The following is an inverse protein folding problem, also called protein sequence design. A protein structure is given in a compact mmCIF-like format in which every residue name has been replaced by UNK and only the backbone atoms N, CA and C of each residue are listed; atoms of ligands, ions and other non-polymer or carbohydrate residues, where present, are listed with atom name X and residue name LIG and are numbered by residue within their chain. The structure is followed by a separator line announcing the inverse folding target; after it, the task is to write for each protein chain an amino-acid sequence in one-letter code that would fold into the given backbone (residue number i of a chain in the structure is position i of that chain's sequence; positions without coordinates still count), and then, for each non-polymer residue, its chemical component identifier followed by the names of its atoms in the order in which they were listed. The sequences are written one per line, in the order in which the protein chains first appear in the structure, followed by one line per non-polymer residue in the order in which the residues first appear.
data_IF_099215815429
#
_entry.id   IF_099215815429
#
_cell.length_a   1.000
_cell.length_b   1.000
_cell.length_c   1.000
_cell.angle_alpha   90.00
_cell.angle_beta   90.00
_cell.angle_gamma   90.00
#
_symmetry.space_group_name_H-M   'P 1'
#
loop_
_entity.id
_entity.type
_entity.pdbx_description
1 polymer ?
#
# COMPACT_ATOMS: atom_id res chain seq x y z
N UNK A 1 24.24 1.61 10.68
CA UNK A 1 24.44 2.86 11.20
C UNK A 1 25.01 3.38 10.25
N UNK A 2 24.48 3.89 9.25
CA UNK A 2 24.98 4.71 8.20
C UNK A 2 25.31 5.80 8.43
N UNK A 3 26.78 5.75 8.17
CA UNK A 3 27.26 7.62 8.92
C UNK A 3 27.04 8.37 7.54
N UNK A 4 26.03 9.41 7.66
CA UNK A 4 25.43 10.41 7.07
C UNK A 4 26.69 10.97 6.14
N UNK A 5 27.16 10.74 4.99
CA UNK A 5 28.28 11.01 4.15
C UNK A 5 27.92 12.87 3.95
N UNK A 6 28.44 13.66 5.02
CA UNK A 6 29.18 14.43 5.48
C UNK A 6 29.43 14.94 3.66
N UNK A 7 28.89 15.73 2.80
CA UNK A 7 29.08 16.06 1.27
C UNK A 7 31.00 16.64 2.12
N UNK A 8 31.64 16.10 0.64
CA UNK A 8 32.94 16.39 0.93
C UNK A 8 33.66 17.59 0.90
N UNK A 9 33.00 18.52 0.54
CA UNK A 9 32.22 19.87 0.65
C UNK A 9 31.86 20.69 2.06
N UNK A 10 31.18 20.42 2.49
CA UNK A 10 30.85 20.28 4.04
C UNK A 10 31.91 19.70 4.85
N UNK A 11 32.85 18.69 4.87
CA UNK A 11 33.92 18.68 5.45
C UNK A 11 34.88 19.36 5.28
N UNK A 12 35.48 19.83 3.91
CA UNK A 12 36.14 20.88 3.94
C UNK A 12 36.00 21.97 4.43
N UNK A 13 34.77 22.29 4.43
CA UNK A 13 34.44 23.50 5.48
C UNK A 13 35.02 23.56 6.92
N UNK A 14 34.51 22.60 7.47
CA UNK A 14 34.49 22.25 8.82
C UNK A 14 36.10 22.41 8.99
N UNK A 15 36.98 21.44 7.98
CA UNK A 15 38.43 21.26 8.55
C UNK A 15 39.03 22.64 8.19
N UNK A 16 38.91 23.53 7.48
CA UNK A 16 38.95 25.17 7.63
C UNK A 16 38.51 26.16 8.25
N UNK A 17 37.61 25.87 8.90
CA UNK A 17 37.14 26.71 10.06
C UNK A 17 37.62 25.95 11.23
N UNK A 18 38.28 24.66 11.45
CA UNK A 18 38.97 23.78 12.38
C UNK A 18 40.24 24.68 12.48
N UNK A 19 40.90 25.13 11.37
CA UNK A 19 42.64 25.10 10.91
C UNK A 19 42.45 26.63 11.18
N UNK A 20 41.51 27.62 10.99
CA UNK A 20 41.63 29.33 11.30
C UNK A 20 41.09 29.40 12.37
N UNK A 21 40.22 28.07 13.50
CA UNK A 21 40.38 28.65 14.72
C UNK A 21 41.74 27.86 15.41
N UNK A 22 42.69 26.89 15.27
CA UNK A 22 43.91 26.89 15.89
C UNK A 22 44.94 28.32 15.30
N UNK A 23 44.76 28.99 14.16
CA UNK A 23 45.24 29.40 13.67
C UNK A 23 44.95 30.84 14.50
N UNK A 24 43.86 31.19 14.90
CA UNK A 24 43.59 32.53 15.77
C UNK A 24 44.10 32.54 17.16
N UNK A 25 43.94 31.14 17.46
CA UNK A 25 44.69 30.97 19.00
C UNK A 25 45.89 31.25 19.04
N UNK A 26 46.81 30.60 17.73
CA UNK A 26 47.88 30.45 17.97
C UNK A 26 48.07 32.03 17.66
N UNK A 27 47.75 32.78 17.02
CA UNK A 27 47.78 34.14 16.92
C UNK A 27 47.77 34.95 17.87
N UNK A 28 46.89 34.53 19.09
CA UNK A 28 46.70 35.18 20.63
C UNK A 28 47.66 34.89 21.31
N UNK A 29 48.21 33.67 21.76
CA UNK A 29 48.78 33.38 21.97
C UNK A 29 50.15 33.84 22.05
N UNK A 30 50.76 33.96 20.51
CA UNK A 30 52.04 34.77 19.92
C UNK A 30 51.76 36.08 20.52
N UNK A 31 50.76 36.47 20.35
CA UNK A 31 50.16 38.42 20.59
C UNK A 31 50.55 38.45 22.31
N UNK A 32 50.42 37.85 23.09
CA UNK A 32 50.65 38.01 24.42
C UNK A 32 51.87 37.81 25.27
N UNK A 33 52.45 36.98 24.62
CA UNK A 33 53.64 36.50 24.59
C UNK A 33 54.81 37.46 23.87
N UNK A 34 54.99 38.75 23.71
CA UNK A 34 55.67 39.10 23.02
C UNK A 34 55.83 40.39 24.15
N UNK A 35 57.68 41.05 24.20
CA UNK A 35 57.83 41.62 25.07
C UNK A 35 59.12 42.23 24.67
N UNK A 36 58.96 41.83 22.83
CA UNK A 36 59.63 42.90 22.14
C UNK A 36 59.13 43.71 20.91
N UNK A 37 59.74 44.40 20.26
CA UNK A 37 58.79 44.85 19.10
C UNK A 37 59.70 44.89 17.96
N UNK A 38 60.84 44.26 18.26
CA UNK A 38 61.60 45.16 17.00
C UNK A 38 62.00 43.08 16.26
N UNK A 39 61.61 42.30 16.29
CA UNK A 39 61.38 40.65 15.26
C UNK A 39 59.69 40.66 15.20
N UNK A 40 59.00 41.73 15.13
CA UNK A 40 57.55 41.43 15.15
C UNK A 40 57.29 41.27 13.34
N UNK A 41 56.71 39.13 13.25
CA UNK A 41 56.36 39.11 11.80
C UNK A 41 54.86 40.01 11.52
N UNK A 42 54.87 40.66 10.11
CA UNK A 42 53.99 41.30 9.57
C UNK A 42 52.70 40.84 10.30
N UNK A 43 52.38 39.96 10.24
CA UNK A 43 50.69 39.44 10.71
C UNK A 43 50.45 40.02 12.73
N UNK A 44 51.79 39.91 13.08
CA UNK A 44 51.64 40.42 14.93
C UNK A 44 51.80 42.00 14.92
N UNK A 45 51.67 43.06 13.64
CA UNK A 45 51.36 44.47 13.96
C UNK A 45 50.28 44.70 14.11
N UNK A 46 49.37 45.41 15.23
CA UNK A 46 48.68 45.70 15.72
C UNK A 46 47.55 45.81 14.70
N UNK A 47 47.65 46.83 13.77
CA UNK A 47 46.87 46.97 12.41
C UNK A 47 46.38 45.77 11.31
N UNK A 48 47.37 44.98 11.68
CA UNK A 48 47.22 43.56 11.01
C UNK A 48 46.70 42.74 12.24
N UNK A 49 47.11 42.47 13.02
CA UNK A 49 46.40 41.81 13.78
C UNK A 49 44.88 41.84 14.22
N UNK A 50 44.67 42.94 14.53
CA UNK A 50 42.85 43.70 14.39
C UNK A 50 42.21 43.59 13.12
N UNK A 51 42.57 43.27 12.31
CA UNK A 51 41.78 42.72 11.09
C UNK A 51 42.12 41.23 10.59
N UNK A 52 43.11 40.69 11.09
CA UNK A 52 43.43 39.24 10.57
C UNK A 52 42.76 37.89 11.79
N UNK A 53 42.90 38.88 13.18
CA UNK A 53 42.17 37.78 14.12
C UNK A 53 40.99 37.70 14.04
N UNK A 54 39.74 39.13 14.49
CA UNK A 54 38.65 38.93 14.19
C UNK A 54 38.16 37.98 12.61
N UNK A 55 38.69 38.49 11.64
CA UNK A 55 38.35 37.69 10.20
C UNK A 55 38.78 36.26 11.13
N UNK A 56 39.88 35.32 10.67
CA UNK A 56 39.93 34.49 11.03
C UNK A 56 39.02 33.57 12.03
N UNK A 57 39.01 34.16 13.08
CA UNK A 57 37.75 33.79 14.31
C UNK A 57 36.16 33.58 14.01
N UNK A 58 35.81 34.99 13.78
CA UNK A 58 33.95 35.41 13.31
C UNK A 58 33.87 34.84 12.20
N UNK A 59 34.30 35.26 10.60
CA UNK A 59 34.26 34.77 9.38
C UNK A 59 34.24 33.22 9.01
N UNK A 60 35.58 33.05 9.08
CA UNK A 60 36.42 31.38 8.87
C UNK A 60 35.58 30.51 9.88
N UNK A 61 36.53 30.57 11.49
CA UNK A 61 35.81 29.97 12.22
C UNK A 61 34.09 29.62 12.52
N UNK A 62 33.63 30.81 12.98
CA UNK A 62 32.65 30.42 13.63
C UNK A 62 31.53 30.65 12.27
N UNK A 63 31.45 31.81 11.35
CA UNK A 63 30.84 31.69 10.56
C UNK A 63 30.81 30.54 9.11
N UNK A 64 32.29 29.75 9.32
CA UNK A 64 31.91 28.44 8.75
C UNK A 64 31.36 27.35 8.65
N UNK A 65 31.61 27.23 10.40
CA UNK A 65 31.36 26.34 11.59
C UNK A 65 29.48 26.43 11.33
N UNK A 66 28.95 27.84 11.54
CA UNK A 66 27.54 27.95 11.55
C UNK A 66 26.85 27.47 9.74
N UNK A 67 27.18 27.81 8.95
CA UNK A 67 27.10 27.80 7.47
C UNK A 67 27.32 26.09 6.95
N UNK A 68 28.12 25.08 8.05
CA UNK A 68 28.36 23.69 7.75
C UNK A 68 27.68 23.32 8.50
N UNK A 69 27.07 23.68 9.82
CA UNK A 69 25.85 22.91 10.19
C UNK A 69 24.74 23.44 10.05
N UNK A 70 24.26 24.69 9.57
CA UNK A 70 23.07 24.75 9.18
C UNK A 70 22.74 23.87 7.62
N UNK A 71 23.58 23.93 6.89
CA UNK A 71 23.39 22.72 5.62
C UNK A 71 23.32 21.27 5.75
N UNK A 72 23.84 20.59 7.32
CA UNK A 72 24.02 19.44 7.87
C UNK A 72 22.47 19.33 8.30
N UNK A 73 21.93 20.35 8.92
CA UNK A 73 20.39 20.51 9.68
C UNK A 73 19.67 20.65 8.54
N UNK A 74 19.43 21.39 7.29
CA UNK A 74 18.77 21.48 6.47
C UNK A 74 18.21 20.09 5.62
N UNK A 75 19.40 19.26 5.41
CA UNK A 75 19.52 17.82 5.01
C UNK A 75 19.57 17.30 5.73
N UNK A 76 19.17 17.25 7.19
CA UNK A 76 18.59 16.17 7.89
C UNK A 76 16.85 16.72 8.36
N UNK A 77 16.53 17.87 7.66
CA UNK A 77 15.20 18.15 7.61
C UNK A 77 14.03 17.77 6.75
N UNK A 78 14.92 17.59 5.65
CA UNK A 78 14.70 17.44 3.95
C UNK A 78 14.45 15.88 3.99
N UNK A 79 15.32 14.88 4.72
CA UNK A 79 15.83 13.69 4.66
C UNK A 79 14.19 13.11 5.47
N UNK A 80 14.03 13.24 6.37
CA UNK A 80 13.09 13.49 7.77
C UNK A 80 11.55 13.78 6.77
N UNK A 81 11.62 15.02 5.72
CA UNK A 81 9.92 15.47 5.33
C UNK A 81 10.17 14.13 4.37
N UNK A 82 11.11 14.30 3.68
CA UNK A 82 10.90 13.15 2.43
C UNK A 82 9.91 11.64 2.97
N UNK A 83 11.17 10.65 4.08
CA UNK A 83 10.35 10.29 4.45
C UNK A 83 9.29 9.88 5.22
N UNK A 84 9.20 11.13 6.10
CA UNK A 84 7.45 11.60 6.71
C UNK A 84 6.16 11.45 5.18
N UNK A 85 6.40 12.38 3.74
CA UNK A 85 5.80 12.20 3.04
C UNK A 85 5.54 10.56 2.02
N UNK A 86 6.93 9.89 2.72
CA UNK A 86 6.81 8.32 2.21
C UNK A 86 5.55 7.76 3.14
N UNK A 87 5.97 7.66 4.14
CA UNK A 87 5.39 7.04 5.19
C UNK A 87 3.61 7.21 4.88
N UNK A 88 3.10 8.36 4.94
CA UNK A 88 1.97 8.67 4.92
C UNK A 88 1.62 8.15 3.40
N UNK A 89 2.66 8.35 2.23
CA UNK A 89 1.93 7.57 1.27
C UNK A 89 1.67 5.72 1.04
N UNK A 90 2.50 5.37 2.22
CA UNK A 90 2.38 4.04 2.21
C UNK A 90 1.22 4.07 3.31
N UNK A 91 0.79 4.85 4.07
CA UNK A 91 -0.24 4.79 5.20
C UNK A 91 -1.79 4.47 4.23
N UNK A 92 -1.45 5.67 3.14
CA UNK A 92 -2.61 5.30 2.58
C UNK A 92 -2.89 4.36 1.23
N UNK A 93 -1.97 3.55 1.04
CA UNK A 93 -2.08 2.48 -0.13
C UNK A 93 -2.72 1.42 1.10
N UNK A 94 -1.79 1.27 2.25
CA UNK A 94 -2.68 0.32 3.70
C UNK A 94 -3.69 0.25 3.63
N UNK A 95 -4.71 1.98 4.12
CA UNK A 95 -6.24 1.51 4.13
C UNK A 95 -6.64 1.28 2.78
N UNK A 96 -6.42 1.93 1.45
CA UNK A 96 -6.95 1.54 0.41
C UNK A 96 -7.45 -0.29 0.01
N UNK A 97 -5.98 -1.16 0.44
CA UNK A 97 -6.15 -2.10 0.21
C UNK A 97 -6.83 -2.77 1.56
N UNK A 98 -7.42 -2.16 2.79
CA UNK A 98 -7.78 -2.57 3.64
C UNK A 98 -9.96 -2.61 3.18
N UNK A 99 -9.44 -1.30 2.48
CA UNK A 99 -11.09 -0.80 2.15
C UNK A 99 -11.31 -2.22 0.76
N UNK A 100 -10.51 -2.52 0.25
CA UNK A 100 -11.01 -3.43 -0.61
C UNK A 100 -11.13 -4.68 -0.40
N UNK A 101 -10.04 -4.92 0.50
CA UNK A 101 -10.58 -6.13 1.01
C UNK A 101 -12.07 -6.78 1.94
N UNK A 102 -12.30 -5.33 2.20
CA UNK A 102 -13.34 -5.25 3.37
C UNK A 102 -14.56 -5.14 2.59
N UNK A 103 -14.49 -4.80 1.20
CA UNK A 103 -15.73 -4.65 0.21
C UNK A 103 -15.75 -6.70 -0.18
N UNK A 104 -14.71 -6.58 -0.50
CA UNK A 104 -14.47 -8.37 -0.76
C UNK A 104 -15.01 -9.50 0.11
N UNK A 105 -14.83 -9.18 1.20
CA UNK A 105 -15.04 -9.91 2.24
C UNK A 105 -16.40 -9.95 2.55
N UNK A 106 -17.43 -8.32 2.45
CA UNK A 106 -18.68 -8.49 2.63
C UNK A 106 -19.21 -9.09 1.89
N UNK A 107 -19.74 -9.10 0.07
CA UNK A 107 -19.75 -9.69 -0.90
C UNK A 107 -19.79 -10.90 -0.57
N UNK A 108 -18.48 -11.89 -0.24
CA UNK A 108 -18.36 -12.99 -0.27
C UNK A 108 -18.72 -13.58 0.93
N UNK A 109 -19.25 -12.83 2.20
CA UNK A 109 -19.87 -13.43 3.24
C UNK A 109 -21.66 -13.32 2.68
N UNK A 110 -21.79 -12.47 1.89
CA UNK A 110 -23.56 -12.24 1.09
C UNK A 110 -23.65 -13.84 -0.13
N UNK A 111 -22.77 -14.13 -0.38
CA UNK A 111 -22.36 -15.16 -1.45
C UNK A 111 -22.86 -16.62 -0.57
N UNK A 112 -21.99 -16.52 0.76
CA UNK A 112 -21.85 -17.59 1.53
C UNK A 112 -23.19 -17.55 2.61
N UNK A 113 -24.16 -16.96 2.62
CA UNK A 113 -25.36 -16.48 3.62
C UNK A 113 -26.32 -16.92 1.98
N UNK A 114 -26.45 -16.90 1.14
CA UNK A 114 -27.29 -17.73 -0.22
C UNK A 114 -26.97 -18.95 -0.33
N UNK A 115 -25.57 -19.37 -0.07
CA UNK A 115 -25.19 -21.14 -0.39
C UNK A 115 -26.21 -21.41 0.73
N UNK A 116 -26.19 -20.61 2.79
CA UNK A 116 -26.69 -21.05 3.39
C UNK A 116 -28.28 -21.66 2.83
N UNK A 117 -29.37 -20.52 2.11
CA UNK A 117 -30.08 -20.51 2.29
C UNK A 117 -30.95 -21.51 1.16
N UNK A 118 -29.82 -21.99 0.40
CA UNK A 118 -30.59 -22.98 -0.79
C UNK A 118 -30.22 -24.37 -0.40
N UNK A 119 -29.39 -24.22 0.87
CA UNK A 119 -29.04 -25.68 1.36
C UNK A 119 -30.53 -26.77 1.82
N UNK A 120 -31.17 -27.48 1.25
CA UNK A 120 -32.05 -28.25 1.28
C UNK A 120 -33.25 -27.72 1.00
N UNK A 121 -33.11 -26.70 0.14
CA UNK A 121 -34.37 -25.28 -0.51
C UNK A 121 -35.13 -26.53 -1.21
N UNK A 122 -33.97 -27.46 -2.11
CA UNK A 122 -34.78 -27.76 -3.52
C UNK A 122 -35.37 -29.12 -3.31
N UNK A 123 -36.29 -29.07 -4.08
CA UNK A 123 -37.46 -30.38 -3.98
C UNK A 123 -37.41 -31.06 -5.39
N UNK A 124 -37.40 -32.03 -5.24
CA UNK A 124 -37.04 -33.29 -6.48
C UNK A 124 -38.49 -33.84 -6.91
N UNK A 125 -39.19 -33.02 -7.85
CA UNK A 125 -40.68 -33.58 -7.93
C UNK A 125 -40.29 -34.91 -9.28
N UNK A 126 -40.98 -36.13 -8.64
CA UNK A 126 -40.67 -37.17 -9.44
C UNK A 126 -41.79 -37.53 -10.12
N UNK A 127 -42.38 -36.76 -10.87
CA UNK A 127 -43.59 -36.69 -11.91
C UNK A 127 -42.87 -36.37 -13.53
N UNK A 128 -41.61 -35.50 -12.71
CA UNK A 128 -41.14 -35.06 -13.92
C UNK A 128 -39.74 -34.82 -14.23
N UNK A 129 -39.03 -35.53 -12.91
CA UNK A 129 -37.35 -35.50 -12.96
C UNK A 129 -37.18 -33.60 -13.19
N UNK A 130 -37.82 -32.73 -12.74
CA UNK A 130 -37.66 -31.81 -12.43
C UNK A 130 -37.09 -31.21 -10.67
N UNK A 131 -36.63 -29.95 -10.38
CA UNK A 131 -35.95 -29.63 -9.16
C UNK A 131 -37.01 -28.26 -9.32
N UNK A 132 -37.54 -27.99 -7.83
CA UNK A 132 -38.71 -27.35 -7.58
C UNK A 132 -37.79 -26.06 -6.31
N UNK A 133 -38.31 -24.87 -6.16
CA UNK A 133 -37.85 -24.62 -5.15
C UNK A 133 -39.06 -23.32 -5.03
N UNK A 134 -39.24 -22.85 -3.79
CA UNK A 134 -40.01 -21.26 -3.23
C UNK A 134 -39.74 -20.39 -3.97
N UNK A 135 -40.94 -19.95 -4.98
CA UNK A 135 -40.37 -18.43 -5.94
C UNK A 135 -39.47 -17.14 -4.98
N UNK A 136 -40.38 -17.09 -3.64
CA UNK A 136 -39.67 -15.90 -3.09
C UNK A 136 -38.43 -16.33 -2.67
N UNK A 137 -37.84 -17.53 -2.29
CA UNK A 137 -36.41 -17.63 -1.78
C UNK A 137 -35.57 -17.61 -3.13
N UNK A 138 -36.07 -18.06 -4.37
CA UNK A 138 -35.40 -18.15 -5.47
C UNK A 138 -35.41 -16.80 -5.85
N UNK A 139 -36.48 -16.02 -5.59
CA UNK A 139 -36.31 -14.10 -6.45
C UNK A 139 -35.18 -13.56 -5.34
N UNK A 140 -35.35 -13.51 -4.26
CA UNK A 140 -34.55 -12.93 -3.18
C UNK A 140 -33.14 -13.15 -3.37
N UNK A 141 -33.03 -14.84 -3.84
CA UNK A 141 -30.94 -15.44 -3.63
C UNK A 141 -30.84 -15.00 -5.16
N UNK A 142 -31.36 -14.80 -6.02
CA UNK A 142 -31.35 -14.21 -7.68
C UNK A 142 -30.67 -12.53 -7.26
N UNK A 143 -31.39 -12.08 -7.02
CA UNK A 143 -31.30 -10.68 -6.97
C UNK A 143 -29.87 -10.47 -6.01
N UNK A 144 -29.89 -11.12 -4.72
CA UNK A 144 -28.62 -11.02 -3.63
C UNK A 144 -27.00 -11.38 -4.72
N UNK A 145 -27.32 -12.47 -5.50
CA UNK A 145 -26.20 -12.73 -6.08
C UNK A 145 -25.65 -11.68 -7.23
N UNK A 146 -26.94 -11.55 -7.89
CA UNK A 146 -26.39 -10.50 -8.95
C UNK A 146 -26.77 -8.85 -8.11
N UNK A 147 -26.37 -8.65 -7.34
CA UNK A 147 -25.80 -7.37 -6.24
C UNK A 147 -24.62 -7.97 -6.10
N UNK A 148 -23.99 -9.13 -5.90
CA UNK A 148 -22.41 -9.36 -5.23
C UNK A 148 -21.31 -9.63 -6.75
N UNK A 149 -22.44 -10.04 -7.40
CA UNK A 149 -21.48 -9.85 -8.96
C UNK A 149 -21.49 -8.52 -9.78
N UNK A 150 -22.61 -7.23 -9.21
CA UNK A 150 -22.58 -6.14 -10.14
C UNK A 150 -20.68 -5.53 -8.47
N UNK A 151 -20.98 -5.79 -7.86
CA UNK A 151 -20.00 -5.36 -6.40
C UNK A 151 -18.40 -5.88 -6.69
N UNK A 152 -18.82 -7.01 -7.20
CA UNK A 152 -17.16 -6.96 -8.08
C UNK A 152 -16.95 -6.56 -8.90
N UNK A 153 -17.61 -6.41 -9.90
CA UNK A 153 -17.28 -5.90 -11.09
C UNK A 153 -16.62 -4.12 -10.53
N UNK A 154 -17.46 -3.76 -9.81
CA UNK A 154 -17.02 -1.84 -9.22
C UNK A 154 -15.39 -2.25 -8.41
N UNK A 155 -15.36 -3.80 -7.85
CA UNK A 155 -14.50 -3.86 -6.89
C UNK A 155 -12.98 -4.19 -8.38
N UNK A 156 -13.22 -4.48 -9.51
CA UNK A 156 -11.99 -4.49 -10.83
C UNK A 156 -12.13 -3.12 -11.12
N UNK A 157 -12.78 -2.78 -11.27
CA UNK A 157 -12.34 -1.58 -12.36
C UNK A 157 -11.22 -0.26 -10.77
N UNK A 158 -11.50 -0.60 -9.50
CA UNK A 158 -10.97 0.19 -8.82
C UNK A 158 -9.42 -0.48 -8.54
N UNK A 159 -9.12 -1.22 -8.72
CA UNK A 159 -8.32 -1.81 -8.87
C UNK A 159 -6.95 -1.32 -10.39
N UNK A 160 -7.58 -0.50 -11.45
CA UNK A 160 -7.00 -0.29 -12.44
C UNK A 160 -6.05 1.38 -11.57
N UNK A 161 -6.70 2.17 -10.57
CA UNK A 161 -5.62 3.14 -9.48
C UNK A 161 -4.80 2.73 -9.16
N UNK A 162 -4.08 1.82 -8.74
CA UNK A 162 -3.30 1.27 -7.89
C UNK A 162 -2.23 1.48 -8.92
N UNK A 163 -2.08 1.64 -10.30
CA UNK A 163 -1.57 2.09 -11.24
C UNK A 163 -0.73 3.17 -11.36
N UNK A 164 -1.65 4.32 -11.03
CA UNK A 164 -1.19 5.56 -10.67
C UNK A 164 -0.25 6.19 -9.52
N UNK A 165 -0.96 5.46 -8.14
CA UNK A 165 -0.33 5.88 -7.53
C UNK A 165 0.90 5.84 -7.04
N UNK A 166 1.59 4.66 -7.83
CA UNK A 166 2.89 4.52 -7.84
C UNK A 166 4.12 5.34 -8.69
N UNK A 167 3.55 5.79 -9.91
CA UNK A 167 4.11 7.07 -10.42
C UNK A 167 4.65 8.25 -9.61
N UNK A 168 4.09 8.10 -8.47
CA UNK A 168 3.91 9.43 -7.64
C UNK A 168 5.63 9.13 -6.43
N UNK A 169 6.54 8.45 -6.51
CA UNK A 169 7.96 8.64 -5.49
C UNK A 169 9.05 7.47 -6.44
N UNK A 170 9.92 7.58 -6.42
CA UNK A 170 11.43 7.14 -6.87
C UNK A 170 10.75 5.75 -7.49
N UNK A 171 11.37 5.91 -8.79
CA UNK A 171 11.87 5.02 -10.03
C UNK A 171 12.16 3.58 -9.58
N UNK A 172 10.27 2.91 -9.02
CA UNK A 172 10.75 1.28 -8.67
C UNK A 172 11.77 0.67 -9.36
N UNK A 173 12.50 -0.61 -8.55
CA UNK A 173 13.06 -1.03 -8.94
C UNK A 173 12.19 -1.94 -9.91
N UNK A 174 12.83 -2.31 -11.26
CA UNK A 174 12.00 -3.36 -12.33
C UNK A 174 11.56 -4.35 -11.88
N UNK A 175 12.58 -5.24 -10.79
CA UNK A 175 11.22 -6.38 -10.15
C UNK A 175 10.24 -6.19 -9.07
N UNK A 176 10.64 -4.51 -8.49
CA UNK A 176 9.14 -4.42 -7.21
C UNK A 176 7.81 -4.13 -8.08
N UNK A 177 8.12 -3.53 -9.55
CA UNK A 177 7.18 -3.18 -10.49
C UNK A 177 6.31 -4.66 -11.52
N UNK A 178 7.97 -5.79 -11.84
CA UNK A 178 7.13 -6.75 -12.09
C UNK A 178 6.49 -7.43 -10.88
N UNK A 179 6.52 -7.53 -9.75
CA UNK A 179 6.09 -8.14 -8.50
C UNK A 179 4.64 -7.58 -8.34
N UNK A 180 4.53 -6.24 -8.38
CA UNK A 180 2.90 -5.35 -8.44
C UNK A 180 2.07 -5.50 -9.52
N UNK A 181 2.71 -5.59 -10.64
CA UNK A 181 1.90 -6.04 -11.94
C UNK A 181 1.44 -7.59 -11.79
N UNK A 182 2.41 -8.25 -11.07
CA UNK A 182 1.64 -9.95 -11.21
C UNK A 182 0.75 -9.54 -9.78
N UNK A 183 0.45 -8.95 -8.75
CA UNK A 183 -0.61 -9.40 -7.67
C UNK A 183 -1.28 -8.39 -8.53
N UNK A 184 -1.53 -7.17 -8.77
CA UNK A 184 -2.83 -7.03 -9.71
C UNK A 184 -3.38 -7.88 -10.60
N UNK A 185 -2.38 -8.58 -11.52
CA UNK A 185 -3.22 -9.59 -12.30
C UNK A 185 -3.76 -10.71 -11.41
N UNK A 186 -2.90 -11.43 -10.56
CA UNK A 186 -3.44 -12.07 -9.79
C UNK A 186 -4.93 -11.63 -8.74
N UNK A 187 -5.24 -10.37 -8.58
CA UNK A 187 -6.25 -10.25 -7.29
C UNK A 187 -7.29 -9.63 -9.08
N UNK A 188 -6.59 -9.26 -9.80
CA UNK A 188 -8.13 -9.07 -10.92
C UNK A 188 -8.33 -10.56 -11.22
N UNK A 189 -7.50 -11.61 -11.54
CA UNK A 189 -8.08 -12.80 -11.91
C UNK A 189 -9.18 -13.53 -11.13
N UNK A 190 -8.81 -13.24 -9.49
CA UNK A 190 -9.25 -14.05 -8.55
C UNK A 190 -10.83 -13.59 -8.49
N UNK A 191 -10.80 -11.89 -8.47
CA UNK A 191 -12.13 -11.49 -8.33
C UNK A 191 -13.15 -11.44 -10.46
N UNK A 192 -12.29 -11.63 -10.98
CA UNK A 192 -13.26 -12.00 -12.19
C UNK A 192 -13.34 -13.75 -12.10
N UNK A 193 -12.77 -14.08 -11.84
CA UNK A 193 -13.23 -15.89 -11.69
C UNK A 193 -14.65 -16.09 -11.01
N UNK A 194 -14.85 -15.11 -9.44
CA UNK A 194 -15.77 -15.12 -8.87
C UNK A 194 -17.36 -14.79 -10.23
N UNK A 195 -16.97 -13.31 -10.24
CA UNK A 195 -17.82 -12.92 -11.15
C UNK A 195 -18.50 -13.83 -12.35
N UNK A 196 -17.28 -14.25 -12.98
CA UNK A 196 -17.56 -15.46 -14.29
C UNK A 196 -18.40 -16.62 -13.44
N UNK A 197 -18.08 -16.97 -12.21
CA UNK A 197 -19.08 -18.10 -11.72
C UNK A 197 -20.58 -17.45 -11.64
N UNK A 198 -20.84 -16.76 -10.96
CA UNK A 198 -21.28 -15.82 -10.68
C UNK A 198 -22.76 -15.23 -12.01
N UNK A 199 -22.13 -14.99 -13.24
CA UNK A 199 -22.56 -14.29 -14.30
C UNK A 199 -23.33 -15.41 -14.97
N UNK A 200 -22.47 -16.94 -14.97
CA UNK A 200 -22.75 -18.15 -15.36
C UNK A 200 -24.12 -18.82 -15.09
N UNK A 201 -23.97 -18.64 -13.58
CA UNK A 201 -25.34 -18.98 -12.46
C UNK A 201 -26.53 -18.53 -13.23
N UNK A 202 -26.59 -16.94 -13.16
CA UNK A 202 -27.07 -16.01 -13.18
C UNK A 202 -28.26 -16.22 -14.27
N UNK A 203 -27.13 -16.37 -15.62
CA UNK A 203 -27.38 -16.58 -17.20
C UNK A 203 -28.22 -17.61 -17.06
N UNK A 204 -28.27 -18.97 -15.94
CA UNK A 204 -28.64 -19.95 -16.26
C UNK A 204 -30.32 -20.30 -15.65
N UNK A 205 -29.99 -19.27 -14.65
CA UNK A 205 -31.16 -18.83 -13.82
C UNK A 205 -32.26 -18.15 -14.86
N UNK A 206 -31.62 -16.92 -15.28
CA UNK A 206 -32.85 -16.20 -16.06
C UNK A 206 -33.15 -16.75 -17.28
N UNK A 207 -32.58 -18.21 -17.90
CA UNK A 207 -33.58 -18.78 -18.95
C UNK A 207 -34.54 -19.63 -18.64
N UNK A 208 -34.86 -20.34 -17.50
CA UNK A 208 -35.54 -21.34 -17.15
C UNK A 208 -36.78 -20.51 -16.23
N UNK A 209 -36.99 -19.25 -15.42
CA UNK A 209 -37.28 -18.84 -14.61
C UNK A 209 -38.57 -18.62 -15.02
N UNK A 210 -39.00 -18.98 -16.98
CA UNK A 210 -40.55 -18.27 -16.88
C UNK A 210 -41.18 -19.50 -17.67
N UNK A 211 -40.68 -20.32 -17.92
CA UNK A 211 -41.56 -21.08 -18.89
C UNK A 211 -42.42 -22.45 -17.98
N UNK A 212 -42.73 -22.89 -16.91
CA UNK A 212 -43.36 -24.03 -16.83
C UNK A 212 -44.01 -23.88 -14.69
N UNK A 213 -45.42 -23.52 -15.11
CA UNK A 213 -45.35 -24.24 -13.81
C UNK A 213 -46.44 -23.36 -12.75
N UNK A 214 -47.30 -22.35 -12.97
CA UNK A 214 -47.75 -21.49 -12.09
C UNK A 214 -49.67 -22.35 -12.42
N UNK A 215 -49.59 -22.90 -11.09
CA UNK A 215 -50.38 -23.45 -10.22
C UNK A 215 -50.50 -22.36 -8.95
N UNK A 216 -51.99 -21.33 -8.93
CA UNK A 216 -51.95 -20.70 -7.48
C UNK A 216 -51.50 -21.45 -6.59
N UNK A 217 -51.90 -22.66 -6.17
CA UNK A 217 -51.94 -23.46 -4.87
C UNK A 217 -50.50 -23.60 -4.57
N UNK A 218 -49.37 -23.55 -5.22
CA UNK A 218 -47.82 -24.05 -5.12
C UNK A 218 -46.83 -23.05 -5.30
N UNK A 219 -46.21 -22.21 -4.31
CA UNK A 219 -45.61 -21.25 -5.08
C UNK A 219 -44.53 -21.54 -4.88
N UNK A 220 -44.08 -22.67 -5.79
CA UNK A 220 -43.13 -23.52 -6.43
C UNK A 220 -42.90 -23.02 -7.73
N UNK A 221 -41.35 -23.17 -8.14
CA UNK A 221 -41.06 -22.48 -9.75
C UNK A 221 -40.12 -23.95 -10.00
N UNK A 222 -39.84 -24.16 -11.27
CA UNK A 222 -39.13 -25.52 -11.89
C UNK A 222 -37.47 -24.51 -11.47
N UNK A 223 -36.74 -24.95 -11.47
CA UNK A 223 -35.09 -24.77 -11.80
C UNK A 223 -34.33 -25.51 -12.19
N UNK A 224 -33.47 -24.92 -13.25
CA UNK A 224 -32.45 -26.04 -13.91
C UNK A 224 -31.51 -26.60 -13.03
N UNK A 225 -31.55 -27.69 -13.67
CA UNK A 225 -30.00 -28.80 -12.73
C UNK A 225 -28.88 -28.37 -12.39
N UNK A 226 -28.49 -27.68 -13.58
CA UNK A 226 -27.36 -26.19 -13.40
C UNK A 226 -27.34 -25.58 -12.58
N UNK A 227 -28.16 -24.98 -11.93
CA UNK A 227 -28.76 -24.24 -10.83
C UNK A 227 -29.12 -24.78 -9.55
N UNK A 228 -29.54 -26.15 -9.42
CA UNK A 228 -29.05 -27.21 -8.37
C UNK A 228 -28.05 -27.82 -8.04
N UNK A 229 -27.01 -27.77 -8.90
CA UNK A 229 -25.46 -28.00 -9.02
C UNK A 229 -24.82 -27.09 -8.29
N UNK A 230 -25.05 -25.86 -9.02
CA UNK A 230 -24.29 -24.60 -8.34
C UNK A 230 -24.46 -24.39 -7.04
N UNK A 231 -25.80 -25.02 -6.35
CA UNK A 231 -25.78 -24.92 -4.91
C UNK A 231 -25.68 -26.27 -4.41
N UNK A 232 -25.40 -27.35 -5.04
CA UNK A 232 -25.43 -28.09 -4.22
C UNK A 232 -24.09 -28.36 -3.18
N UNK A 233 -24.02 -29.43 -2.10
CA UNK A 233 -22.56 -29.43 -1.55
C UNK A 233 -22.37 -30.46 -1.41
N UNK A 234 -23.34 -31.40 -2.09
CA UNK A 234 -22.30 -32.80 -2.64
C UNK A 234 -21.15 -33.05 -2.92
N UNK A 235 -20.15 -33.82 -2.46
CA UNK A 235 -18.50 -33.74 -2.81
C UNK A 235 -18.68 -34.45 -4.73
N UNK A 236 -19.80 -34.83 -4.84
CA UNK A 236 -19.89 -34.95 -6.39
C UNK A 236 -20.33 -34.61 -7.79
N UNK A 237 -21.18 -32.78 -6.93
CA UNK A 237 -21.65 -32.26 -7.42
C UNK A 237 -20.83 -30.71 -8.20
N UNK A 238 -21.72 -30.10 -8.66
CA UNK A 238 -20.32 -29.13 -9.58
C UNK A 238 -20.17 -28.00 -8.27
N UNK A 239 -18.87 -27.58 -8.54
CA UNK A 239 -18.56 -26.34 -7.73
C UNK A 239 -18.64 -24.89 -7.18
N UNK A 240 -19.84 -24.79 -7.98
CA UNK A 240 -20.27 -23.28 -8.45
C UNK A 240 -19.59 -22.26 -6.57
N UNK A 241 -20.07 -22.62 -5.82
CA UNK A 241 -19.36 -22.00 -4.34
C UNK A 241 -18.45 -22.00 -3.61
N UNK A 242 -17.79 -23.40 -3.83
CA UNK A 242 -16.68 -23.89 -3.69
C UNK A 242 -15.66 -23.39 -4.34
N UNK A 243 -15.67 -23.53 -5.70
CA UNK A 243 -14.69 -22.52 -6.97
C UNK A 243 -14.60 -21.25 -6.35
N UNK A 244 -15.90 -19.87 -5.79
CA UNK A 244 -15.90 -19.04 -5.14
C UNK A 244 -15.49 -18.90 -3.97
N UNK A 245 -15.13 -19.67 -3.20
CA UNK A 245 -14.57 -20.16 -2.18
C UNK A 245 -13.00 -19.94 -2.63
N UNK A 246 -13.00 -20.79 -3.10
CA UNK A 246 -11.47 -21.19 -3.88
C UNK A 246 -10.55 -20.09 -4.64
N UNK A 247 -11.20 -18.70 -5.29
CA UNK A 247 -10.73 -18.14 -6.06
C UNK A 247 -10.86 -16.26 -4.55
N UNK A 248 -11.68 -16.46 -3.67
CA UNK A 248 -12.13 -15.49 -2.54
C UNK A 248 -10.67 -15.95 -1.46
N UNK A 249 -10.52 -17.49 -1.21
CA UNK A 249 -9.26 -17.93 -0.30
C UNK A 249 -8.20 -17.37 -0.57
N UNK A 250 -7.55 -17.56 -2.29
CA UNK A 250 -6.54 -16.71 -2.73
C UNK A 250 -6.27 -15.64 -2.81
N UNK A 251 -7.30 -15.30 -3.25
CA UNK A 251 -7.65 -13.28 -2.87
C UNK A 251 -7.36 -13.45 -1.16
N UNK A 252 -7.58 -13.60 -0.73
CA UNK A 252 -7.37 -13.00 1.12
C UNK A 252 -5.77 -13.37 1.53
N UNK A 253 -5.95 -14.47 0.58
CA UNK A 253 -4.05 -14.74 1.35
C UNK A 253 -2.64 -13.43 0.65
N UNK A 254 -3.34 -13.32 -0.96
CA UNK A 254 -2.61 -12.02 -1.83
C UNK A 254 -2.52 -10.71 -1.19
N UNK A 255 -3.71 -10.42 -0.84
CA UNK A 255 -4.15 -8.90 -0.15
C UNK A 255 -3.46 -8.97 1.21
N UNK A 256 -3.67 -10.06 2.01
CA UNK A 256 -3.13 -9.77 3.67
C UNK A 256 -1.95 -9.80 3.41
N UNK A 257 -0.79 -10.32 2.89
CA UNK A 257 0.29 -10.93 3.00
C UNK A 257 1.14 -9.07 1.80
N UNK A 258 0.13 -8.73 1.11
CA UNK A 258 0.69 -7.52 0.57
C UNK A 258 0.42 -6.23 1.77
N UNK A 259 -0.74 -6.10 2.33
CA UNK A 259 -0.83 -5.34 3.70
C UNK A 259 0.43 -5.51 4.34
N UNK A 260 0.63 -6.56 4.86
CA UNK A 260 1.51 -6.90 5.96
C UNK A 260 2.78 -6.44 5.37
N UNK A 261 3.53 -6.76 3.93
CA UNK A 261 4.63 -6.26 3.36
C UNK A 261 4.52 -4.88 3.73
N UNK A 262 3.58 -3.83 2.89
CA UNK A 262 3.16 -2.19 3.32
C UNK A 262 3.35 -1.81 4.88
N UNK A 263 2.70 -2.44 5.83
CA UNK A 263 2.73 -2.25 6.96
C UNK A 263 4.27 -2.19 7.65
N UNK A 264 5.22 -3.60 7.02
CA UNK A 264 6.55 -3.76 7.39
C UNK A 264 7.57 -2.69 6.95
N UNK A 265 6.85 -2.30 5.67
CA UNK A 265 7.75 -1.09 4.92
C UNK A 265 7.61 0.09 5.59
N UNK A 266 6.56 0.31 6.05
CA UNK A 266 6.34 1.57 7.19
C UNK A 266 6.81 1.69 8.01
N UNK A 267 6.59 0.57 9.31
CA UNK A 267 7.39 0.70 10.25
C UNK A 267 8.53 0.81 10.29
N UNK A 268 9.82 0.02 9.09
CA UNK A 268 10.80 0.74 8.99
C UNK A 268 11.10 1.81 9.21
N UNK A 269 10.15 2.88 8.64
CA UNK A 269 10.72 4.67 8.38
C UNK A 269 10.31 4.93 9.82
N UNK A 270 9.82 4.25 11.10
CA UNK A 270 9.65 4.69 12.26
C UNK A 270 10.85 3.90 13.21
N UNK A 271 11.46 3.13 12.83
CA UNK A 271 12.56 2.35 13.53
C UNK A 271 14.22 3.18 13.78
N UNK A 272 14.49 4.22 12.56
CA UNK A 272 15.52 4.71 12.71
C UNK A 272 15.79 5.83 13.59
N UNK A 273 14.62 5.90 14.96
CA UNK A 273 14.83 7.25 15.39
C UNK A 273 14.91 7.09 17.05
N UNK A 274 15.39 5.66 17.38
CA UNK A 274 16.16 5.17 18.94
C UNK A 274 17.28 5.09 18.69
#
# INVERSE_FOLDING_TARGET
MEISRIKPFDFFIFLLSLIALFAAIGLAAFYENKDNPLDVPFLLRPDTYDKVFPFLLGTVAIGGFALAYSRVQRSKERILSERQVAKTALDKRVQRLQEVYEIVLTFFQNVRLQRRRLRGAFIHGQEKGCWKIRRGLFEEVSIALNEAQLDGERVVKTFDFEHDALKGKAIPTESENERLKKLQHDLKSQIGGIQGILRNVLRTAEWQGITQGTSNDEDLIIVPEGFVKFADSSTKGNLGFRKIGEHFDAFAVNIVERIRELESESNSFGETQS
#
